data_IF_116257490635
#
_entry.id   IF_116257490635
#
_cell.length_a   1.000
_cell.length_b   1.000
_cell.length_c   1.000
_cell.angle_alpha   90.00
_cell.angle_beta   90.00
_cell.angle_gamma   90.00
#
_symmetry.space_group_name_H-M   'P 1'
#
loop_
_entity.id
_entity.type
_entity.pdbx_description
1 polymer ?
#
# COMPACT_ATOMS: atom_id res chain seq x y z
N UNK A 1 11.77 6.16 29.14
CA UNK A 1 11.45 5.06 28.34
C UNK A 1 9.61 4.49 28.54
N UNK A 2 9.19 4.46 27.42
CA UNK A 2 7.74 3.88 27.72
C UNK A 2 7.36 2.82 29.22
N UNK A 3 6.51 3.26 30.44
CA UNK A 3 6.63 2.03 31.10
C UNK A 3 5.48 1.85 30.69
N UNK A 4 5.24 0.12 30.26
CA UNK A 4 4.11 -0.63 29.88
C UNK A 4 3.75 -1.38 30.62
N UNK A 5 2.17 -1.61 30.77
CA UNK A 5 1.27 -2.30 32.51
C UNK A 5 1.28 -3.30 31.42
N UNK A 6 0.58 -4.48 32.38
CA UNK A 6 0.45 -5.64 32.19
C UNK A 6 -0.88 -5.71 30.88
N UNK A 7 -1.99 -4.66 31.39
CA UNK A 7 -3.10 -4.34 30.85
C UNK A 7 -2.56 -4.11 29.14
N UNK A 8 -2.32 -3.05 29.09
CA UNK A 8 -0.98 -2.84 27.59
C UNK A 8 -0.64 -4.06 27.10
N UNK A 9 -0.11 -4.30 27.53
CA UNK A 9 0.72 -5.78 27.07
C UNK A 9 -0.30 -7.27 26.41
N UNK A 10 -1.53 -6.79 27.35
CA UNK A 10 -2.65 -8.12 27.11
C UNK A 10 -3.46 -7.62 26.00
N UNK A 11 -3.76 -6.22 25.77
CA UNK A 11 -3.87 -5.37 24.60
C UNK A 11 -3.58 -5.46 23.66
N UNK A 12 -1.91 -5.09 23.87
CA UNK A 12 -0.95 -5.19 22.60
C UNK A 12 -0.59 -7.02 22.00
N UNK A 13 -0.87 -7.89 22.75
CA UNK A 13 -1.08 -8.94 22.02
C UNK A 13 -1.94 -8.92 20.99
N UNK A 14 -3.85 -8.45 21.80
CA UNK A 14 -4.73 -9.18 20.88
C UNK A 14 -5.02 -8.15 19.50
N UNK A 15 -4.41 -6.61 19.55
CA UNK A 15 -4.38 -6.53 18.46
C UNK A 15 -3.15 -6.01 16.94
N UNK A 16 -2.27 -6.79 17.35
CA UNK A 16 -0.77 -6.52 17.35
C UNK A 16 -0.91 -7.00 15.42
N UNK A 17 -1.57 -8.10 15.57
CA UNK A 17 -1.89 -8.84 14.18
C UNK A 17 -2.73 -8.07 13.10
N UNK A 18 -3.39 -7.11 13.71
CA UNK A 18 -4.74 -6.47 12.96
C UNK A 18 -4.47 -4.37 12.71
N UNK A 19 -3.17 -4.46 13.24
CA UNK A 19 -3.21 -3.06 13.15
C UNK A 19 -1.34 -2.91 12.65
N UNK A 20 -0.99 -1.36 12.14
CA UNK A 20 0.27 -1.37 11.48
C UNK A 20 0.73 -0.60 12.81
N UNK A 21 2.25 -0.79 13.21
CA UNK A 21 2.84 -0.28 14.08
C UNK A 21 2.78 1.45 14.12
N UNK A 22 2.26 2.06 13.21
CA UNK A 22 1.86 3.41 13.67
C UNK A 22 0.23 3.45 14.12
N UNK A 23 -0.62 2.69 14.10
CA UNK A 23 -1.70 2.66 14.13
C UNK A 23 -1.46 2.59 15.71
N UNK A 24 -0.57 1.16 16.21
CA UNK A 24 -0.26 1.22 17.47
C UNK A 24 0.26 2.10 18.27
N UNK A 25 1.47 2.87 17.52
CA UNK A 25 1.89 3.86 18.07
C UNK A 25 0.55 5.00 18.54
N UNK A 26 0.28 5.55 17.36
CA UNK A 26 -1.29 6.22 17.99
C UNK A 26 -2.35 5.83 19.25
N UNK A 27 -2.62 4.51 19.21
CA UNK A 27 -3.24 4.15 19.94
C UNK A 27 -2.76 4.16 21.49
N UNK A 28 -1.45 3.71 21.49
CA UNK A 28 -0.51 3.65 22.65
C UNK A 28 0.31 5.03 23.19
N UNK A 29 -0.29 6.00 22.06
CA UNK A 29 0.11 7.15 22.87
C UNK A 29 1.84 7.29 22.87
N UNK A 30 2.99 6.39 22.11
CA UNK A 30 3.63 5.89 21.49
C UNK A 30 4.68 5.88 20.07
N UNK A 31 5.94 5.90 20.23
CA UNK A 31 6.50 5.86 18.72
C UNK A 31 6.27 4.28 18.13
N UNK A 32 6.52 4.77 17.15
CA UNK A 32 6.39 3.01 15.61
C UNK A 32 7.47 2.42 16.49
N UNK A 33 8.94 2.70 16.85
CA UNK A 33 10.20 1.66 17.35
C UNK A 33 9.99 1.64 18.64
N UNK A 34 9.22 2.33 19.74
CA UNK A 34 8.41 1.61 20.72
C UNK A 34 7.89 0.21 20.58
N UNK A 35 6.55 0.24 20.07
CA UNK A 35 5.91 -0.61 19.90
C UNK A 35 7.17 -1.75 19.04
N UNK A 36 7.97 -1.75 17.91
CA UNK A 36 8.48 -3.03 17.51
C UNK A 36 9.54 -3.51 18.51
N UNK A 37 10.01 -2.11 19.32
CA UNK A 37 11.23 -2.63 20.67
C UNK A 37 10.19 -4.37 21.56
N UNK A 38 9.27 -3.30 21.63
CA UNK A 38 8.09 -3.97 22.66
C UNK A 38 7.75 -5.11 22.01
N UNK A 39 7.21 -5.29 20.76
CA UNK A 39 6.84 -6.68 20.61
C UNK A 39 7.83 -8.13 20.20
N UNK A 40 8.99 -7.44 20.14
CA UNK A 40 10.52 -7.94 19.97
C UNK A 40 10.50 -9.25 21.26
N UNK A 41 10.62 -8.03 22.28
CA UNK A 41 10.54 -8.39 23.48
C UNK A 41 9.59 -9.60 24.02
N UNK A 42 8.36 -9.24 23.45
CA UNK A 42 6.69 -9.84 24.06
C UNK A 42 6.75 -11.25 23.01
N UNK A 43 8.00 -11.46 22.07
CA UNK A 43 7.97 -12.56 21.34
C UNK A 43 6.60 -12.45 20.27
N UNK A 44 6.21 -11.46 20.00
CA UNK A 44 4.98 -11.44 19.01
C UNK A 44 5.93 -10.83 17.40
N UNK A 45 5.40 -11.87 16.74
CA UNK A 45 5.76 -11.97 15.09
C UNK A 45 4.61 -12.17 14.30
N UNK A 46 4.39 -11.45 13.08
CA UNK A 46 3.77 -11.47 12.09
C UNK A 46 4.26 -12.38 10.86
N UNK A 47 3.37 -13.72 11.29
CA UNK A 47 3.80 -14.87 10.70
C UNK A 47 3.14 -14.95 9.24
N UNK A 48 2.70 -15.97 8.42
CA UNK A 48 1.45 -16.10 7.31
C UNK A 48 0.18 -15.55 7.90
N UNK A 49 -0.19 -16.20 8.88
CA UNK A 49 -1.23 -16.58 9.68
C UNK A 49 -1.78 -14.35 10.35
N UNK A 50 -1.41 -13.92 9.53
CA UNK A 50 -1.33 -12.31 9.79
C UNK A 50 -2.75 -11.63 9.55
N UNK A 51 -3.73 -11.34 10.66
CA UNK A 51 -5.29 -11.11 10.56
C UNK A 51 -5.38 -9.74 9.55
N UNK A 52 -6.39 -9.55 8.62
CA UNK A 52 -6.25 -8.66 7.85
C UNK A 52 -6.16 -7.17 8.46
N UNK A 53 -4.97 -6.41 7.90
CA UNK A 53 -5.01 -5.23 8.40
C UNK A 53 -6.19 -4.57 8.61
N UNK A 54 -7.02 -3.52 9.57
CA UNK A 54 -7.68 -2.44 9.43
C UNK A 54 -7.50 -1.55 9.54
N UNK A 55 -7.80 -0.15 8.59
CA UNK A 55 -7.35 0.94 8.92
C UNK A 55 -8.06 1.69 9.95
N UNK A 56 -7.10 2.66 10.19
CA UNK A 56 -8.29 3.38 11.32
C UNK A 56 -9.14 4.99 10.66
N UNK A 57 -9.80 5.76 11.53
CA UNK A 57 -11.47 6.42 10.58
C UNK A 57 -10.65 7.46 9.82
N UNK A 58 -8.96 8.00 10.32
CA UNK A 58 -8.49 8.79 10.05
C UNK A 58 -7.67 8.28 8.57
N UNK A 59 -7.08 7.27 8.34
CA UNK A 59 -6.26 6.51 7.68
C UNK A 59 -7.84 6.41 6.63
N UNK A 60 -8.24 5.52 6.57
CA UNK A 60 -10.12 5.29 5.77
C UNK A 60 -10.38 6.49 5.15
N UNK A 61 -10.07 7.92 5.81
CA UNK A 61 -10.63 9.38 5.55
C UNK A 61 -9.35 9.69 4.48
N UNK A 62 -8.25 9.59 4.66
CA UNK A 62 -7.13 9.77 3.89
C UNK A 62 -7.42 9.15 2.67
N UNK A 63 -7.48 7.98 2.26
CA UNK A 63 -7.43 7.09 1.93
C UNK A 63 -8.51 7.34 0.49
N UNK A 64 -10.05 7.46 0.69
CA UNK A 64 -10.83 8.10 0.62
C UNK A 64 -10.68 9.13 -0.52
N UNK A 65 -10.03 10.41 0.32
CA UNK A 65 -9.42 11.82 -0.54
C UNK A 65 -8.65 12.04 -1.53
N UNK A 66 -7.89 10.63 -1.09
CA UNK A 66 -6.51 10.51 -2.08
C UNK A 66 -6.47 9.80 -3.21
N UNK A 67 -6.80 8.50 -2.89
CA UNK A 67 -6.78 7.17 -3.68
C UNK A 67 -7.37 7.51 -5.44
N UNK A 68 -8.68 8.16 -5.61
CA UNK A 68 -8.62 8.77 -6.62
C UNK A 68 -7.94 9.36 -7.54
N UNK A 69 -7.13 10.20 -7.36
CA UNK A 69 -6.01 10.64 -7.82
C UNK A 69 -4.14 10.70 -7.69
N UNK A 70 -4.61 9.23 -6.94
CA UNK A 70 -2.68 9.22 -6.38
C UNK A 70 -2.30 7.37 -6.73
N UNK A 71 -1.28 7.28 -7.13
CA UNK A 71 -1.07 5.85 -7.24
C UNK A 71 -0.34 4.86 -5.81
N UNK A 72 -0.98 3.88 -6.40
CA UNK A 72 -1.21 2.89 -5.32
C UNK A 72 0.62 2.94 -4.12
N UNK A 73 1.22 3.05 -4.96
CA UNK A 73 2.38 3.05 -4.38
C UNK A 73 2.84 4.26 -3.09
N UNK A 74 2.03 5.14 -3.49
CA UNK A 74 2.53 6.20 -2.90
C UNK A 74 1.15 6.23 -1.84
N UNK A 75 0.27 5.35 -1.50
CA UNK A 75 -0.90 5.36 -0.97
C UNK A 75 -0.63 4.04 0.22
N UNK A 76 0.45 3.02 -0.30
CA UNK A 76 1.11 2.09 0.42
C UNK A 76 2.54 2.50 1.68
N UNK A 77 3.45 3.34 0.85
CA UNK A 77 3.99 4.33 1.71
C UNK A 77 3.56 5.32 3.11
N UNK A 78 2.50 5.96 2.45
CA UNK A 78 1.94 6.60 3.78
C UNK A 78 1.06 6.00 4.45
N UNK A 79 0.22 4.74 4.04
CA UNK A 79 -0.02 4.18 5.30
C UNK A 79 0.58 2.98 5.73
N UNK A 80 1.70 2.99 5.23
CA UNK A 80 2.81 1.97 5.96
C UNK A 80 2.42 0.41 5.52
N UNK A 81 1.55 0.51 5.07
CA UNK A 81 0.82 -1.23 4.64
C UNK A 81 1.44 -1.75 2.81
N UNK A 82 1.59 -2.93 2.57
CA UNK A 82 1.91 -3.18 1.54
C UNK A 82 0.78 -2.81 -0.15
N UNK A 83 1.53 -2.65 -0.92
CA UNK A 83 0.43 -2.45 -1.91
C UNK A 83 -0.89 -3.63 -2.39
N UNK A 84 -0.72 -4.75 -2.10
CA UNK A 84 -1.69 -5.65 -2.08
C UNK A 84 -2.57 -5.24 -1.19
N UNK A 85 -2.43 -5.16 0.25
CA UNK A 85 -3.17 -4.16 1.39
C UNK A 85 -3.90 -3.03 0.76
N UNK A 86 -3.36 -2.29 0.04
CA UNK A 86 -3.73 -1.09 -0.28
C UNK A 86 -5.39 -1.68 -1.77
N UNK A 87 -4.63 -2.07 -2.42
CA UNK A 87 -5.38 -2.61 -3.51
C UNK A 87 -6.83 -2.99 -3.02
N UNK A 88 -6.46 -4.49 -1.78
CA UNK A 88 -7.72 -4.80 -1.31
C UNK A 88 -8.46 -3.86 -0.33
N UNK A 89 -7.77 -2.70 0.39
CA UNK A 89 -8.77 -2.15 0.86
C UNK A 89 -9.57 -1.06 -0.14
N UNK A 90 -9.07 -0.87 -1.19
CA UNK A 90 -9.73 0.06 -2.09
C UNK A 90 -10.86 -0.69 -2.70
N UNK A 91 -10.66 -1.65 -3.06
CA UNK A 91 -12.04 -2.56 -3.08
C UNK A 91 -12.80 -3.02 -2.45
N UNK A 92 -12.80 -3.43 -0.90
CA UNK A 92 -13.55 -3.46 0.16
C UNK A 92 -14.46 -2.09 0.54
N UNK A 93 -13.63 -0.52 0.03
CA UNK A 93 -14.10 0.73 0.63
C UNK A 93 -14.95 0.86 -1.29
N UNK A 94 -14.63 0.15 -2.03
CA UNK A 94 -15.34 0.04 -3.55
C UNK A 94 -14.16 1.81 -4.32
N UNK A 95 -13.57 1.78 -3.94
CA UNK A 95 -12.62 3.37 -4.35
C UNK A 95 -12.21 3.13 -5.68
N UNK A 96 -12.85 3.95 -6.61
CA UNK A 96 -12.17 3.72 -8.08
C UNK A 96 -11.01 4.75 -8.43
N UNK A 97 -10.22 5.30 -9.16
CA UNK A 97 -9.40 5.90 -9.84
C UNK A 97 -10.49 7.04 -10.84
N UNK A 98 -10.24 8.24 -10.63
CA UNK A 98 -10.75 9.36 -11.82
C UNK A 98 -10.21 8.99 -13.11
N UNK A 99 -11.30 8.98 -14.28
CA UNK A 99 -11.07 9.13 -15.74
C UNK A 99 -9.52 9.41 -15.96
N UNK A 100 -9.54 10.65 -15.88
CA UNK A 100 -8.23 11.63 -15.79
C UNK A 100 -7.25 11.09 -15.26
N UNK A 101 -6.62 10.16 -14.16
CA UNK A 101 -5.83 9.64 -13.50
C UNK A 101 -5.67 8.45 -14.32
N UNK A 102 -6.79 7.82 -14.75
CA UNK A 102 -6.76 6.51 -14.95
C UNK A 102 -5.63 6.94 -16.65
N UNK A 103 -6.30 8.04 -17.40
CA UNK A 103 -5.83 8.66 -18.70
C UNK A 103 -4.15 8.95 -18.74
N UNK A 104 -4.05 9.57 -17.55
CA UNK A 104 -2.81 9.94 -17.09
C UNK A 104 -1.46 9.20 -16.87
N UNK A 105 -2.58 8.10 -16.13
CA UNK A 105 -1.07 6.81 -15.74
C UNK A 105 -1.17 5.84 -16.79
N UNK A 106 -2.26 5.58 -17.87
CA UNK A 106 -1.95 4.83 -19.05
C UNK A 106 -1.16 5.32 -19.99
N UNK A 107 -1.00 6.75 -20.41
CA UNK A 107 0.12 7.58 -20.94
C UNK A 107 1.57 7.75 -20.63
N UNK A 108 1.65 7.45 -19.11
CA UNK A 108 3.00 7.45 -18.86
C UNK A 108 3.59 5.93 -18.73
N UNK A 109 2.54 5.26 -18.43
CA UNK A 109 2.99 3.38 -18.65
C UNK A 109 3.39 3.47 -20.09
N UNK A 110 2.71 3.77 -21.11
CA UNK A 110 3.59 3.92 -22.89
C UNK A 110 4.34 4.35 -23.01
N UNK A 111 4.82 5.76 -22.47
CA UNK A 111 5.87 6.46 -22.31
C UNK A 111 6.99 5.73 -21.51
N UNK A 112 7.12 5.02 -20.67
CA UNK A 112 8.24 4.71 -19.82
C UNK A 112 8.41 3.07 -20.71
N UNK A 113 7.58 2.53 -21.18
CA UNK A 113 7.12 1.00 -21.98
C UNK A 113 8.31 1.68 -23.52
N UNK A 114 8.17 2.65 -24.35
CA UNK A 114 9.16 3.29 -25.08
C UNK A 114 10.19 3.53 -25.05
N UNK A 115 10.49 4.35 -23.82
CA UNK A 115 12.15 4.78 -22.95
C UNK A 115 12.65 3.23 -22.90
N UNK A 116 12.25 2.33 -22.75
CA UNK A 116 12.56 1.21 -22.08
C UNK A 116 13.09 0.05 -23.38
N UNK A 117 12.18 0.26 -24.51
CA UNK A 117 12.58 -0.71 -25.34
C UNK A 117 13.00 0.10 -26.43
N UNK A 118 13.36 1.11 -26.57
CA UNK A 118 14.49 2.56 -26.94
C UNK A 118 15.93 2.42 -26.26
N UNK A 119 15.82 2.11 -24.76
CA UNK A 119 17.28 1.63 -24.49
C UNK A 119 18.17 0.32 -24.52
N UNK A 120 17.03 -0.60 -24.56
CA UNK A 120 17.09 -2.02 -24.42
C UNK A 120 17.38 -2.19 -26.27
N UNK A 121 17.38 -0.86 -27.20
CA UNK A 121 17.91 -1.90 -28.74
C UNK A 121 16.38 -2.50 -29.36
N UNK A 122 14.98 -2.49 -28.45
CA UNK A 122 13.85 -3.59 -29.06
C UNK A 122 12.45 -2.19 -29.75
N UNK A 123 13.13 -1.58 -30.05
CA UNK A 123 12.07 -0.58 -30.67
C UNK A 123 12.24 -0.96 -31.95
N UNK A 124 10.67 -0.56 -32.81
CA UNK A 124 9.52 -0.42 -32.70
C UNK A 124 9.18 -2.40 -31.37
N UNK A 125 8.72 -2.27 -30.22
CA UNK A 125 8.17 -3.55 -29.42
C UNK A 125 7.83 -4.48 -30.87
N UNK A 126 7.90 -5.97 -30.01
CA UNK A 126 7.14 -6.99 -30.86
C UNK A 126 5.61 -6.31 -30.98
N UNK A 127 5.49 -6.90 -32.38
CA UNK A 127 4.09 -6.73 -32.91
C UNK A 127 3.50 -5.54 -33.47
N UNK A 128 4.65 -4.16 -33.41
CA UNK A 128 4.53 -3.15 -33.66
C UNK A 128 4.29 -3.34 -35.67
N UNK A 129 5.24 -4.12 -36.05
CA UNK A 129 4.61 -4.49 -37.48
C UNK A 129 4.47 -5.44 -37.97
N UNK A 130 2.89 -5.50 -37.56
CA UNK A 130 1.50 -6.72 -38.46
C UNK A 130 1.65 -5.79 -39.67
N UNK A 131 1.60 -7.21 -40.40
CA UNK A 131 1.38 -6.76 -42.23
C UNK A 131 -0.08 -6.72 -42.16
N UNK A 132 -1.00 -7.13 -41.43
CA UNK A 132 -2.32 -7.01 -41.41
C UNK A 132 -3.03 -6.10 -41.03
N UNK A 133 -2.48 -4.95 -40.05
CA UNK A 133 -3.03 -3.65 -39.86
C UNK A 133 -3.05 -2.80 -40.98
N UNK A 134 -2.13 -3.00 -42.07
CA UNK A 134 -2.39 -1.93 -43.38
C UNK A 134 -3.64 -2.48 -44.11
N UNK A 135 -4.01 -3.78 -44.34
CA UNK A 135 -4.81 -3.94 -44.85
C UNK A 135 -6.46 -3.69 -44.11
N UNK A 136 -6.45 -2.49 -44.85
CA UNK A 136 -7.78 -1.88 -44.12
C UNK A 136 -8.71 -2.85 -44.76
#
# INVERSE_FOLDING_TARGET
>A
MKHWTPSEETELRKIYKAMTARQLAERFGTTAMAIHQKCWKLGLRKGYDHARIRLGDSERRWLRLNFPHMRNEICATYLGVSLRTVNRLAADMNLRKTAQFMKESQAYTSRKAKESHLRNGTYPAKGYYSPNLRKG
#
